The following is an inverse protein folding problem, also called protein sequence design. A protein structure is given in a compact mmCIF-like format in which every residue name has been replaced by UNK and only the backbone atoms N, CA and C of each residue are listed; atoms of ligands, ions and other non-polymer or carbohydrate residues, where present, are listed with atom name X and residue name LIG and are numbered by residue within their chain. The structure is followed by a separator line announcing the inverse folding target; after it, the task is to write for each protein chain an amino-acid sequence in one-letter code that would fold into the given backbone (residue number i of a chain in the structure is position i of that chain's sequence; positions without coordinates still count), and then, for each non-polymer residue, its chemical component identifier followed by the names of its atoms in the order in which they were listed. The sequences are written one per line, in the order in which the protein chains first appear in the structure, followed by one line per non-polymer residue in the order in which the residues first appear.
data_IF_877931490274
#
_entry.id   IF_877931490274
#
_cell.length_a   1.000
_cell.length_b   1.000
_cell.length_c   1.000
_cell.angle_alpha   90.00
_cell.angle_beta   90.00
_cell.angle_gamma   90.00
#
_symmetry.space_group_name_H-M   'P 1'
#
loop_
_entity.id
_entity.type
_entity.pdbx_description
1 polymer ?
#
# COMPACT_ATOMS: atom_id res chain seq x y z
N UNK A 1 9.86 2.50 -16.83
CA UNK A 1 8.69 1.51 -16.44
C UNK A 1 7.41 2.20 -16.22
N UNK A 2 6.27 1.84 -16.37
CA UNK A 2 4.86 2.58 -15.88
C UNK A 2 5.11 2.83 -14.68
N UNK A 3 3.89 3.87 -14.29
CA UNK A 3 3.60 4.21 -12.47
C UNK A 3 2.76 2.88 -12.26
N UNK A 4 2.11 2.62 -12.80
CA UNK A 4 1.77 1.14 -12.26
C UNK A 4 2.32 0.01 -12.15
N UNK A 5 3.44 -0.35 -12.83
CA UNK A 5 4.13 -1.32 -13.17
C UNK A 5 5.43 -0.79 -11.20
N UNK A 6 5.53 0.38 -11.36
CA UNK A 6 6.43 1.07 -10.50
C UNK A 6 5.67 0.57 -9.02
N UNK A 7 4.72 1.02 -8.77
CA UNK A 7 3.81 0.78 -8.12
C UNK A 7 3.32 -0.91 -7.15
N UNK A 8 3.61 -1.60 -8.78
CA UNK A 8 3.22 -2.78 -8.34
C UNK A 8 4.54 -3.79 -7.82
N UNK A 9 5.55 -3.53 -8.37
CA UNK A 9 6.86 -3.51 -7.89
C UNK A 9 7.11 -3.11 -6.07
N UNK A 10 6.51 -1.83 -5.96
CA UNK A 10 6.55 -1.62 -4.34
C UNK A 10 5.71 -2.58 -3.44
N UNK A 11 4.41 -2.74 -4.04
CA UNK A 11 3.99 -4.25 -3.31
C UNK A 11 4.95 -5.80 -3.45
N UNK A 12 5.40 -5.50 -4.26
CA UNK A 12 6.32 -7.15 -4.05
C UNK A 12 6.99 -6.34 -3.34
N UNK A 13 8.21 -5.66 -3.26
CA UNK A 13 8.74 -5.47 -2.16
C UNK A 13 8.12 -5.05 -0.66
N UNK A 14 7.36 -4.37 -0.28
CA UNK A 14 6.89 -4.77 0.98
C UNK A 14 6.18 -6.09 1.09
N UNK A 15 5.43 -6.45 0.48
CA UNK A 15 5.30 -8.16 0.37
C UNK A 15 6.37 -8.91 0.73
N UNK A 16 7.50 -8.88 0.61
CA UNK A 16 8.54 -9.65 0.12
C UNK A 16 8.96 -9.72 1.86
N UNK A 17 9.44 -8.15 1.98
CA UNK A 17 10.18 -7.84 3.82
C UNK A 17 9.20 -8.54 4.76
N UNK A 18 7.79 -8.86 4.58
CA UNK A 18 7.40 -9.06 5.76
C UNK A 18 7.73 -10.49 5.63
N UNK A 19 8.38 -11.38 4.90
CA UNK A 19 8.93 -12.60 5.42
C UNK A 19 10.33 -12.61 5.87
N UNK A 20 11.09 -11.82 4.97
CA UNK A 20 12.46 -11.65 5.49
C UNK A 20 12.49 -10.79 6.57
N UNK A 21 11.92 -10.02 7.23
CA UNK A 21 12.39 -8.80 8.27
C UNK A 21 13.43 -7.97 7.75
N UNK A 22 13.71 -8.17 6.23
CA UNK A 22 15.20 -7.43 6.16
C UNK A 22 15.12 -5.34 6.43
N UNK A 23 15.79 -5.20 6.65
CA UNK A 23 15.85 -3.15 6.81
C UNK A 23 15.10 -2.70 5.12
N UNK A 24 14.22 -1.76 4.99
CA UNK A 24 13.69 -1.11 3.85
C UNK A 24 14.85 -1.03 3.17
N UNK A 25 15.64 -0.49 3.47
CA UNK A 25 16.93 0.55 2.16
C UNK A 25 17.38 -1.29 1.75
N UNK A 26 17.52 -2.32 2.21
CA UNK A 26 18.44 -3.65 2.02
C UNK A 26 17.49 -3.99 1.54
N UNK A 27 16.09 -3.87 1.55
CA UNK A 27 14.78 -4.50 0.48
C UNK A 27 14.93 -3.96 -0.75
N UNK A 28 15.31 -2.81 -1.00
CA UNK A 28 15.60 -1.93 -2.48
C UNK A 28 16.47 -2.56 -2.88
N UNK A 29 17.86 -2.23 -2.34
CA UNK A 29 18.98 -2.62 -2.99
C UNK A 29 19.52 -3.49 -3.68
N UNK A 30 18.91 -4.75 -2.47
CA UNK A 30 18.91 -6.08 -2.66
C UNK A 30 18.12 -6.25 -4.56
N UNK A 31 16.76 -6.07 -4.17
CA UNK A 31 15.63 -6.75 -5.09
C UNK A 31 16.07 -6.29 -6.33
N UNK A 32 16.57 -4.79 -5.87
CA UNK A 32 17.10 -4.18 -7.86
C UNK A 32 18.27 -4.39 -8.35
N UNK A 33 19.18 -5.58 -7.46
CA UNK A 33 20.11 -5.92 -7.96
C UNK A 33 20.28 -6.61 -9.37
N UNK A 34 21.51 -5.92 -10.28
CA UNK A 34 21.08 -6.09 -11.90
C UNK A 34 20.73 -7.55 -12.32
N UNK A 35 21.83 -8.46 -11.57
CA UNK A 35 21.52 -9.79 -12.03
C UNK A 35 20.02 -10.26 -11.20
N UNK A 36 19.40 -10.54 -10.18
CA UNK A 36 18.29 -10.35 -9.81
C UNK A 36 17.19 -10.10 -10.50
N UNK A 37 17.46 -8.64 -10.42
CA UNK A 37 16.06 -8.21 -11.43
C UNK A 37 16.37 -8.76 -13.08
N UNK A 38 17.26 -8.98 -13.54
CA UNK A 38 16.98 -9.73 -15.17
C UNK A 38 16.64 -11.57 -14.79
N UNK A 39 16.72 -12.05 -13.70
CA UNK A 39 16.00 -12.97 -13.92
C UNK A 39 14.79 -12.99 -13.40
N UNK A 40 13.92 -12.34 -12.75
CA UNK A 40 12.83 -11.98 -12.39
C UNK A 40 12.44 -11.22 -13.39
N UNK A 41 12.75 -11.00 -14.43
CA UNK A 41 12.26 -10.05 -15.93
C UNK A 41 11.70 -11.62 -16.49
N UNK A 42 11.99 -12.58 -16.30
CA UNK A 42 11.33 -14.08 -17.09
C UNK A 42 10.29 -14.49 -16.67
N UNK A 43 10.05 -14.11 -15.24
CA UNK A 43 8.95 -14.65 -14.90
C UNK A 43 7.39 -13.78 -14.33
N UNK A 44 7.97 -12.44 -14.87
CA UNK A 44 7.13 -11.06 -14.46
C UNK A 44 7.26 -10.49 -15.55
N UNK A 45 6.43 -9.74 -16.12
CA UNK A 45 6.86 -8.91 -17.25
C UNK A 45 6.50 -7.46 -16.11
N UNK A 46 6.50 -7.06 -14.99
CA UNK A 46 6.52 -5.83 -14.00
C UNK A 46 8.27 -6.00 -14.32
N UNK A 47 9.58 -6.45 -14.14
CA UNK A 47 10.28 -6.67 -14.13
C UNK A 47 11.01 -6.38 -15.55
N UNK A 48 10.30 -6.29 -16.69
CA UNK A 48 11.11 -6.12 -17.60
C UNK A 48 11.46 -5.00 -17.89
N UNK A 49 11.14 -3.58 -17.33
CA UNK A 49 11.77 -2.23 -17.47
C UNK A 49 12.70 -2.20 -15.92
N UNK A 50 13.47 -2.08 -15.87
CA UNK A 50 14.14 -1.07 -14.81
C UNK A 50 13.20 -0.06 -14.36
N UNK A 51 13.37 0.44 -13.25
CA UNK A 51 12.58 2.23 -12.44
C UNK A 51 13.63 2.96 -13.01
N UNK A 52 13.47 4.20 -13.25
CA UNK A 52 14.01 4.78 -13.01
C UNK A 52 14.56 5.52 -12.26
N UNK A 53 15.22 6.55 -11.94
CA UNK A 53 15.96 7.73 -11.04
C UNK A 53 15.25 7.96 -9.98
N UNK A 54 13.72 8.36 -10.71
CA UNK A 54 12.46 8.93 -9.80
C UNK A 54 11.85 7.82 -9.22
N UNK A 55 11.69 7.13 -10.19
CA UNK A 55 11.00 5.82 -9.35
C UNK A 55 11.38 4.93 -8.38
N UNK A 56 12.55 4.93 -8.46
CA UNK A 56 13.48 4.33 -7.40
C UNK A 56 13.73 5.04 -5.94
N UNK A 57 13.18 6.55 -6.26
CA UNK A 57 13.33 7.74 -5.07
C UNK A 57 12.05 6.94 -4.61
N UNK A 58 10.94 6.95 -5.68
CA UNK A 58 9.20 6.60 -4.96
C UNK A 58 9.57 4.82 -4.21
N UNK A 59 10.22 4.57 -4.80
CA UNK A 59 10.41 2.82 -4.19
C UNK A 59 11.11 3.40 -2.53
N UNK A 60 11.88 3.48 -2.80
CA UNK A 60 12.83 4.03 -1.20
C UNK A 60 11.55 4.72 -0.34
N UNK A 61 11.07 5.51 -0.89
CA UNK A 61 9.93 6.25 0.11
C UNK A 61 8.46 5.38 0.62
N UNK A 62 8.28 4.76 -0.37
CA UNK A 62 6.99 4.14 0.13
C UNK A 62 7.28 2.62 0.91
N UNK A 63 8.56 2.32 0.77
CA UNK A 63 8.88 1.09 1.35
C UNK A 63 9.29 1.05 2.72
N UNK A 64 9.94 2.13 2.77
CA UNK A 64 10.37 3.44 4.38
C UNK A 64 9.18 3.41 4.79
N UNK A 65 8.55 3.75 4.31
CA UNK A 65 6.90 4.79 4.81
C UNK A 65 6.28 3.85 5.71
N UNK A 66 5.82 2.76 4.67
CA UNK A 66 5.49 1.38 5.27
C UNK A 66 5.73 0.99 6.02
N UNK A 67 7.24 0.42 6.21
CA UNK A 67 7.85 -0.33 7.04
C UNK A 67 7.79 0.54 8.99
N UNK A 68 8.02 2.08 8.23
CA UNK A 68 8.18 2.78 9.78
C UNK A 68 6.76 2.83 10.30
N UNK A 69 5.38 2.58 9.60
CA UNK A 69 4.35 2.93 9.94
C UNK A 69 3.31 1.88 10.05
N UNK A 70 4.03 0.71 10.01
CA UNK A 70 3.34 -0.71 9.85
C UNK A 70 1.60 -1.03 10.76
N UNK A 71 2.09 -0.76 12.22
CA UNK A 71 1.19 -0.77 13.17
C UNK A 71 0.20 0.18 12.58
N UNK A 72 0.21 1.54 12.43
CA UNK A 72 -0.79 2.68 12.29
C UNK A 72 -1.42 2.00 10.99
N UNK A 73 -0.78 1.65 9.95
CA UNK A 73 -1.18 0.98 8.72
C UNK A 73 -2.47 -0.18 8.68
N UNK A 74 -2.64 -0.87 9.63
CA UNK A 74 -2.51 -2.15 10.51
C UNK A 74 -3.75 -1.86 10.69
N UNK A 75 -3.67 -0.68 11.75
CA UNK A 75 -4.55 -0.81 12.85
C UNK A 75 -6.09 0.34 11.83
N UNK A 76 -5.60 1.21 10.94
CA UNK A 76 -6.41 1.91 9.70
C UNK A 76 -7.37 0.68 8.86
N UNK A 77 -6.90 -0.84 8.30
CA UNK A 77 -7.08 -1.35 7.53
C UNK A 77 -8.01 -1.89 8.57
N UNK A 78 -7.46 -2.64 9.75
CA UNK A 78 -8.51 -3.41 10.78
C UNK A 78 -10.06 -2.64 10.65
N UNK A 79 -9.43 -1.18 11.66
CA UNK A 79 -11.19 -0.16 11.75
C UNK A 79 -11.88 -0.32 10.65
N UNK A 80 -11.75 -0.06 9.55
CA UNK A 80 -12.76 -0.30 8.23
C UNK A 80 -12.89 -2.03 7.66
N UNK A 81 -12.64 -2.93 8.19
CA UNK A 81 -12.45 -4.39 7.80
C UNK A 81 -13.38 -5.16 9.03
N UNK A 82 -14.67 -4.17 8.59
CA UNK A 82 -15.98 -4.88 9.66
C UNK A 82 -16.57 -6.05 9.48
N UNK A 83 -16.65 -6.92 10.81
CA UNK A 83 -16.70 -8.02 10.13
C UNK A 83 -15.86 -8.92 9.47
N UNK A 84 -14.52 -8.78 9.48
CA UNK A 84 -13.35 -9.81 8.80
C UNK A 84 -12.46 -9.01 10.14
N UNK A 85 -11.50 -10.37 10.20
CA UNK A 85 -10.58 -10.64 11.48
C UNK A 85 -9.12 -10.45 10.04
N UNK A 86 -8.42 -9.13 10.61
CA UNK A 86 -7.04 -8.87 9.94
C UNK A 86 -6.11 -9.84 9.49
N UNK A 87 -6.13 -11.18 10.58
CA UNK A 87 -5.64 -11.97 10.04
C UNK A 87 -5.82 -13.17 9.00
N UNK A 88 -6.90 -13.38 8.49
CA UNK A 88 -7.81 -13.79 7.25
C UNK A 88 -7.38 -13.09 6.03
N UNK A 89 -6.99 -12.11 6.30
CA UNK A 89 -6.60 -11.02 4.68
C UNK A 89 -5.47 -11.16 4.47
N UNK A 90 -5.18 -11.84 3.17
CA UNK A 90 -3.88 -12.29 2.32
C UNK A 90 -2.69 -11.29 2.53
N UNK A 91 -1.66 -11.68 3.53
CA UNK A 91 -0.28 -10.68 3.40
C UNK A 91 -0.34 -9.73 1.87
N UNK A 92 -0.70 -10.47 0.91
CA UNK A 92 -0.43 -9.58 -0.12
C UNK A 92 -1.69 -7.96 -0.41
N UNK A 93 -2.64 -9.11 -0.33
CA UNK A 93 -3.71 -8.07 0.41
C UNK A 93 -3.35 -6.56 0.99
N UNK A 94 -3.10 -7.32 1.85
CA UNK A 94 -3.04 -6.32 3.39
C UNK A 94 -1.53 -5.42 3.02
N UNK A 95 -0.37 -5.92 2.42
CA UNK A 95 0.52 -4.95 1.50
C UNK A 95 -0.11 -4.18 0.58
N UNK A 96 -0.89 -4.42 -0.37
CA UNK A 96 -1.56 -4.04 -1.07
C UNK A 96 -2.23 -2.54 -0.82
N UNK A 97 -2.83 -2.84 0.41
CA UNK A 97 -3.93 -1.75 1.47
C UNK A 97 -2.67 -0.61 2.38
N UNK A 98 -1.92 -1.59 2.55
CA UNK A 98 -0.52 -0.52 3.10
C UNK A 98 -0.33 0.59 2.55
N UNK A 99 0.30 0.20 1.46
CA UNK A 99 0.72 0.99 0.02
C UNK A 99 -0.12 2.37 0.07
N UNK A 100 -1.22 1.40 -0.26
CA UNK A 100 -2.66 2.59 -0.65
C UNK A 100 -3.12 3.78 -0.28
N UNK A 101 -2.84 3.13 1.29
CA UNK A 101 -3.25 4.19 2.39
C UNK A 101 -1.77 5.12 2.80
N UNK A 102 -0.55 4.64 3.03
CA UNK A 102 0.38 5.50 2.94
C UNK A 102 0.08 6.28 1.71
N UNK A 103 0.05 6.00 0.67
CA UNK A 103 0.01 7.27 -0.89
C UNK A 103 -0.80 8.19 -0.15
N UNK A 104 -2.51 7.79 -0.06
CA UNK A 104 -3.33 8.79 0.24
C UNK A 104 -3.08 9.46 1.26
N UNK A 105 -2.38 9.36 1.98
CA UNK A 105 -1.74 10.56 3.76
C UNK A 105 -0.64 10.84 3.09
N UNK A 106 0.40 10.20 2.44
CA UNK A 106 1.86 11.11 2.78
C UNK A 106 2.54 11.11 0.99
N UNK A 107 1.69 10.69 0.23
CA UNK A 107 1.92 11.51 -1.78
C UNK A 107 1.39 12.06 -1.92
N UNK A 108 1.18 13.17 -1.56
CA UNK A 108 0.42 14.24 -1.95
C UNK A 108 0.13 14.28 -3.50
N UNK A 109 1.38 13.80 -4.59
CA UNK A 109 0.83 14.08 -6.08
C UNK A 109 0.09 12.69 -6.48
N UNK A 110 -0.31 11.84 -5.55
CA UNK A 110 -1.19 10.53 -6.33
C UNK A 110 -2.68 10.73 -5.59
N UNK A 111 -3.64 10.84 -6.64
CA UNK A 111 -5.27 11.26 -6.10
C UNK A 111 -5.52 9.65 -4.99
N UNK A 112 -6.67 9.85 -4.66
CA UNK A 112 -7.06 9.33 -3.62
C UNK A 112 -7.80 7.97 -4.68
N UNK A 113 -8.24 8.51 -6.28
CA UNK A 113 -9.16 7.50 -6.71
C UNK A 113 -8.22 6.59 -7.25
N UNK A 114 -6.92 7.04 -7.71
CA UNK A 114 -5.83 6.45 -8.25
C UNK A 114 -5.17 5.10 -7.37
N UNK A 115 -4.90 5.68 -6.30
CA UNK A 115 -4.50 4.89 -5.19
C UNK A 115 -5.17 3.61 -4.96
N UNK A 116 -6.86 3.71 -4.56
CA UNK A 116 -7.85 2.67 -4.57
C UNK A 116 -7.92 2.06 -5.92
N UNK A 117 -7.53 2.58 -7.03
CA UNK A 117 -8.06 1.99 -7.94
C UNK A 117 -6.66 0.72 -8.74
N UNK A 118 -6.18 1.57 -8.49
CA UNK A 118 -4.31 0.67 -8.70
C UNK A 118 -4.10 -0.77 -7.40
N UNK A 119 -4.95 -0.61 -6.11
CA UNK A 119 -5.37 -1.11 -5.45
C UNK A 119 -5.80 -2.56 -5.42
N UNK A 120 -7.16 -2.13 -6.17
CA UNK A 120 -8.19 -3.35 -6.52
C UNK A 120 -7.33 -4.29 -7.78
N UNK A 121 -6.82 -3.26 -8.53
CA UNK A 121 -6.34 -3.89 -9.91
C UNK A 121 -5.05 -4.39 -9.50
N UNK A 122 -4.20 -4.47 -8.76
CA UNK A 122 -2.95 -5.13 -8.16
C UNK A 122 -4.11 -6.45 -7.25
N UNK A 123 -4.51 -6.13 -6.29
CA UNK A 123 -5.23 -7.50 -5.47
C UNK A 123 -5.89 -8.21 -6.34
N UNK A 124 -6.69 -7.61 -7.65
CA UNK A 124 -7.73 -8.96 -8.63
C UNK A 124 -6.51 -9.59 -9.33
N UNK A 125 -5.10 -8.91 -9.65
CA UNK A 125 -4.22 -9.67 -10.74
C UNK A 125 -3.73 -10.62 -9.52
N UNK A 126 -3.67 -10.92 -8.41
CA UNK A 126 -2.77 -11.60 -8.08
C UNK A 126 -3.18 -12.48 -6.83
N UNK A 127 -4.88 -12.29 -6.16
CA UNK A 127 -5.39 -12.51 -5.05
C UNK A 127 -7.28 -13.19 -5.81
N UNK A 128 -7.33 -12.61 -6.62
CA UNK A 128 -8.72 -12.47 -7.72
C UNK A 128 -9.64 -11.69 -7.65
N UNK A 129 -10.61 -12.02 -7.44
CA UNK A 129 -12.10 -10.46 -7.67
C UNK A 129 -12.26 -10.82 -6.62
N UNK A 130 -12.20 -11.83 -5.50
CA UNK A 130 -13.32 -11.42 -4.33
C UNK A 130 -12.24 -10.49 -3.21
N UNK A 131 -10.83 -10.59 -3.18
CA UNK A 131 -10.17 -9.78 -2.67
C UNK A 131 -10.29 -8.12 -2.89
N UNK A 132 -10.17 -8.51 -4.38
CA UNK A 132 -10.09 -6.77 -5.02
C UNK A 132 -10.79 -6.14 -4.77
N UNK A 133 -12.43 -7.17 -4.34
CA UNK A 133 -13.69 -6.48 -3.97
C UNK A 133 -13.60 -5.55 -2.07
N UNK A 134 -13.34 -7.15 -1.55
CA UNK A 134 -12.56 -6.13 -0.24
C UNK A 134 -12.33 -5.30 -0.03
N UNK A 135 -10.91 -4.94 -0.90
CA UNK A 135 -9.88 -3.87 -0.97
C UNK A 135 -10.99 -3.12 -1.15
N UNK A 136 -11.51 -2.75 -2.20
CA UNK A 136 -12.40 -1.62 -2.69
C UNK A 136 -13.18 -1.39 -1.56
N UNK A 137 -13.78 -2.21 -0.76
CA UNK A 137 -14.35 -1.56 0.45
C UNK A 137 -13.96 -1.05 1.20
N UNK A 138 -13.02 -1.61 1.68
CA UNK A 138 -12.04 -1.20 3.21
C UNK A 138 -11.29 0.45 2.63
N UNK A 139 -10.93 0.55 1.90
CA UNK A 139 -10.08 1.48 1.11
C UNK A 139 -11.22 2.75 0.72
N UNK A 140 -12.49 2.60 0.44
CA UNK A 140 -13.83 3.66 0.19
C UNK A 140 -13.84 3.80 0.93
N UNK A 141 -14.01 3.03 2.09
CA UNK A 141 -14.39 3.30 3.68
C UNK A 141 -14.06 3.96 4.33
N UNK A 142 -12.23 4.02 4.12
CA UNK A 142 -11.23 4.90 5.26
C UNK A 142 -11.05 6.25 4.14
N UNK A 143 -11.41 6.40 2.71
CA UNK A 143 -11.02 7.78 2.14
C UNK A 143 -12.37 8.42 2.68
N UNK A 144 -13.76 7.71 2.50
CA UNK A 144 -14.65 8.32 2.93
C UNK A 144 -14.64 9.02 4.67
N UNK A 145 -14.03 8.27 5.34
CA UNK A 145 -13.56 9.05 6.70
C UNK A 145 -12.37 9.85 7.04
N UNK A 146 -11.65 9.75 5.98
CA UNK A 146 -10.77 10.79 6.28
C UNK A 146 -11.42 12.17 5.77
N UNK A 147 -12.55 12.27 4.70
CA UNK A 147 -12.70 12.93 3.96
C UNK A 147 -14.23 13.90 4.65
N UNK A 148 -14.40 12.75 6.04
CA UNK A 148 -16.05 13.41 6.46
C UNK A 148 -15.45 15.15 7.09
N UNK A 149 -16.75 16.06 7.40
CA UNK A 149 -16.45 17.12 7.92
C UNK A 149 -15.87 16.97 9.49
N UNK A 150 -14.74 17.83 9.74
CA UNK A 150 -14.34 17.75 11.13
C UNK A 150 -15.27 18.32 11.95
N UNK A 151 -16.44 19.19 11.75
CA UNK A 151 -16.98 19.83 12.65
C UNK A 151 -17.99 18.94 13.18
N UNK A 152 -18.29 17.77 12.57
CA UNK A 152 -19.33 16.52 13.10
C UNK A 152 -18.67 15.94 13.84
N UNK A 153 -16.89 16.05 14.02
CA UNK A 153 -16.62 15.41 15.88
C UNK A 153 -16.43 16.32 16.33
N UNK A 154 -16.13 17.70 16.55
CA UNK A 154 -15.73 18.88 17.26
C UNK A 154 -16.71 18.48 18.57
N UNK A 155 -17.93 18.29 18.01
CA UNK A 155 -18.92 18.17 19.31
C UNK A 155 -18.69 17.31 19.96
N UNK A 156 -18.36 16.30 19.96
CA UNK A 156 -17.76 14.96 20.59
C UNK A 156 -16.89 15.68 21.35
N UNK A 157 -15.81 16.00 20.49
CA UNK A 157 -14.71 15.70 21.46
C UNK A 157 -14.35 16.56 21.94
N UNK A 158 -14.41 17.77 21.68
CA UNK A 158 -14.49 18.71 22.23
C UNK A 158 -14.91 19.22 22.89
N UNK A 159 -15.52 18.92 22.60
CA UNK A 159 -15.56 19.01 23.36
C UNK A 159 -15.43 18.92 24.51
N UNK A 160 -15.21 17.66 24.17
CA UNK A 160 -14.50 17.38 25.28
C UNK A 160 -12.95 17.57 25.18
N UNK A 161 -12.79 18.11 24.45
CA UNK A 161 -11.98 18.04 24.53
C UNK A 161 -11.41 18.83 24.85
N UNK A 162 -11.23 19.23 24.50
CA UNK A 162 -11.07 20.06 24.34
C UNK A 162 -11.47 20.68 24.61
N UNK A 163 -11.54 20.34 24.64
CA UNK A 163 -11.54 20.74 24.60
C UNK A 163 -12.04 21.19 25.55
#
# INVERSE_FOLDING_TARGET
MTRGNARELAVHLIYGRDFTGEEPQAVVSTRLNKEYYKQLSEENDVYAERPSRAQLAYLDRVVSGVANREEDLNAEIQKYSIGWDISRISKLSRSVMQLAIYEILYVDDVPTGVAISEAVRIAKKYDGDEPGSFVNGILGAFARALNAPKTEEAPAADAAEEV
#
